data_IF_287379472473
#
_entry.id   IF_287379472473
#
_cell.length_a   1.000
_cell.length_b   1.000
_cell.length_c   1.000
_cell.angle_alpha   90.00
_cell.angle_beta   90.00
_cell.angle_gamma   90.00
#
_symmetry.space_group_name_H-M   'P 1'
#
loop_
_entity.id
_entity.type
_entity.pdbx_description
1 polymer ?
#
# COMPACT_ATOMS: atom_id res chain seq x y z
N UNK A 1 -15.52 4.20 -1.97
CA UNK A 1 -14.67 5.16 -1.55
C UNK A 1 -14.07 4.84 -0.51
N UNK A 2 -12.60 4.94 -0.35
CA UNK A 2 -12.26 5.08 1.02
C UNK A 2 -12.55 6.48 1.71
N UNK A 3 -13.32 6.50 2.88
CA UNK A 3 -13.11 7.74 3.83
C UNK A 3 -12.23 8.24 4.28
N UNK A 4 -11.91 9.18 4.57
CA UNK A 4 -10.92 9.88 5.23
C UNK A 4 -10.91 9.18 6.83
N UNK A 5 -9.43 9.19 6.94
CA UNK A 5 -9.45 8.77 8.73
C UNK A 5 -10.27 7.41 8.93
N UNK A 6 -10.54 6.57 8.12
CA UNK A 6 -11.34 5.02 8.44
C UNK A 6 -9.82 4.49 8.08
N UNK A 7 -9.71 2.77 8.87
CA UNK A 7 -9.09 1.82 9.05
C UNK A 7 -8.93 1.15 7.60
N UNK A 8 -8.09 1.28 7.04
CA UNK A 8 -7.56 -0.03 5.99
C UNK A 8 -6.70 -0.95 6.13
N UNK A 9 -7.00 -1.86 5.28
CA UNK A 9 -5.73 -3.01 5.21
C UNK A 9 -5.59 -2.88 3.78
N UNK A 10 -4.37 -2.57 2.71
CA UNK A 10 -3.57 -2.96 1.76
C UNK A 10 -3.00 -4.47 1.51
N UNK A 11 -3.75 -5.24 1.17
CA UNK A 11 -2.82 -6.45 0.85
C UNK A 11 -2.17 -6.61 -0.61
N UNK A 12 -1.18 -6.86 -1.11
CA UNK A 12 -0.38 -7.21 -1.89
C UNK A 12 -0.08 -8.38 -2.48
N UNK A 13 -0.89 -9.09 -3.68
CA UNK A 13 -0.56 -10.43 -3.49
C UNK A 13 0.49 -10.68 -4.81
N UNK A 14 1.40 -11.17 -4.78
CA UNK A 14 2.36 -11.53 -5.86
C UNK A 14 2.66 -13.33 -6.44
N UNK A 15 3.40 -13.49 -6.94
CA UNK A 15 3.67 -14.69 -7.15
C UNK A 15 4.98 -15.25 -6.06
N UNK A 16 5.49 -14.31 -5.72
CA UNK A 16 6.48 -13.86 -4.75
C UNK A 16 6.28 -13.77 -3.07
N UNK A 17 5.42 -13.83 -2.87
CA UNK A 17 4.36 -13.38 -1.74
C UNK A 17 3.47 -12.51 -1.90
N UNK A 18 2.94 -12.60 -0.29
CA UNK A 18 1.42 -11.62 -0.03
C UNK A 18 2.33 -10.40 1.08
N UNK A 19 2.02 -9.43 1.50
CA UNK A 19 1.96 -8.52 2.44
C UNK A 19 0.78 -7.85 2.14
N UNK A 20 0.60 -7.36 3.31
CA UNK A 20 -0.48 -6.58 4.04
C UNK A 20 -0.68 -5.63 4.59
N UNK A 21 -0.82 -4.16 4.48
CA UNK A 21 -0.06 -3.09 5.13
C UNK A 21 -1.63 -2.37 5.83
N UNK A 22 -1.52 -2.11 6.92
CA UNK A 22 -2.58 -1.61 7.67
C UNK A 22 -2.11 0.25 7.68
N UNK A 23 -3.08 1.05 7.80
CA UNK A 23 -3.40 2.34 7.92
C UNK A 23 -4.68 2.93 7.95
N UNK A 24 -4.48 4.52 7.69
CA UNK A 24 -5.55 5.41 7.31
C UNK A 24 -5.84 5.35 6.01
N UNK A 25 -7.21 5.33 5.80
CA UNK A 25 -7.60 6.15 4.32
C UNK A 25 -7.32 7.87 4.40
N UNK A 26 -6.50 8.44 3.42
CA UNK A 26 -7.04 9.10 2.87
C UNK A 26 -8.19 9.64 2.00
N UNK A 27 -7.98 10.68 1.47
CA UNK A 27 -9.24 11.30 0.38
C UNK A 27 -8.23 10.52 -1.10
N UNK A 28 -8.01 9.64 -1.61
CA UNK A 28 -7.47 9.65 -2.67
C UNK A 28 -8.66 9.66 -3.69
N UNK A 29 -8.47 10.52 -5.03
CA UNK A 29 -9.02 10.49 -6.06
C UNK A 29 -8.79 9.84 -7.34
N UNK A 30 -7.84 9.05 -7.26
CA UNK A 30 -7.62 7.81 -8.29
C UNK A 30 -6.24 8.85 -8.80
N UNK A 31 -5.33 8.25 -9.37
CA UNK A 31 -4.34 8.48 -10.06
C UNK A 31 -3.34 7.21 -10.70
N UNK A 32 -2.25 7.14 -11.51
CA UNK A 32 -1.46 6.14 -11.56
C UNK A 32 -0.91 5.78 -10.73
N UNK A 33 -0.38 6.68 -9.91
CA UNK A 33 0.78 6.60 -9.14
C UNK A 33 -0.05 6.18 -7.12
N UNK A 34 0.17 5.09 -6.15
CA UNK A 34 -0.45 5.50 -5.39
C UNK A 34 1.36 5.48 -4.64
N UNK A 35 1.18 6.29 -3.17
CA UNK A 35 2.20 6.43 -2.20
C UNK A 35 1.24 5.82 -0.68
N UNK A 36 1.65 4.85 -0.28
CA UNK A 36 1.36 4.74 1.31
C UNK A 36 2.34 5.17 2.23
N UNK A 37 2.08 5.93 3.50
CA UNK A 37 2.86 6.73 4.56
C UNK A 37 2.73 6.19 5.61
N UNK A 38 3.92 5.87 6.13
CA UNK A 38 4.10 5.73 7.51
C UNK A 38 4.17 6.23 8.65
N UNK A 39 3.90 8.03 8.35
CA UNK A 39 3.59 9.34 9.22
C UNK A 39 2.23 9.74 8.58
N UNK A 40 1.96 10.66 9.40
CA UNK A 40 0.42 11.94 8.57
C UNK A 40 0.45 12.53 7.94
N UNK A 41 1.51 12.55 7.07
CA UNK A 41 1.60 13.49 6.00
C UNK A 41 0.87 13.12 4.87
N UNK A 42 -0.10 14.10 4.65
CA UNK A 42 -0.62 13.76 3.17
C UNK A 42 -0.78 14.42 1.70
N UNK A 43 -0.80 13.63 1.21
CA UNK A 43 -0.60 14.50 -0.55
C UNK A 43 -1.41 13.56 -1.49
N UNK A 44 -2.06 14.16 -1.87
CA UNK A 44 -2.96 13.45 -3.38
C UNK A 44 -2.84 12.35 -3.87
N UNK A 45 -1.77 12.09 -3.96
CA UNK A 45 -1.07 10.60 -4.18
C UNK A 45 -1.29 9.30 -3.74
N UNK A 46 -1.80 9.97 -1.80
CA UNK A 46 -1.69 8.77 -0.57
C UNK A 46 -2.88 8.28 -0.33
N UNK A 47 -2.62 7.01 -0.41
CA UNK A 47 -3.61 5.64 -0.15
C UNK A 47 -4.18 5.77 0.73
N UNK A 48 -2.85 5.29 1.84
CA UNK A 48 -2.78 4.90 3.43
C UNK A 48 -1.80 5.79 3.66
N UNK A 49 -1.86 6.43 5.01
CA UNK A 49 -1.13 6.95 5.82
C UNK A 49 -1.43 6.73 7.29
N UNK A 50 -0.35 6.81 7.93
CA UNK A 50 -0.06 6.59 9.51
C UNK A 50 0.19 4.43 9.35
N UNK A 51 0.66 4.41 7.99
CA UNK A 51 1.22 3.10 7.77
C UNK A 51 1.66 2.12 8.99
N UNK A 52 1.49 1.12 9.13
CA UNK A 52 2.35 -0.12 10.12
C UNK A 52 3.65 -0.44 9.08
N UNK A 53 3.63 0.17 7.85
CA UNK A 53 4.42 -0.48 6.87
C UNK A 53 5.18 0.25 6.06
N UNK A 54 6.39 0.34 5.60
CA UNK A 54 7.04 1.49 4.94
C UNK A 54 7.86 0.31 3.30
N UNK A 55 8.56 1.14 2.44
CA UNK A 55 9.45 0.32 1.49
C UNK A 55 10.46 -0.09 2.58
N UNK A 56 11.36 0.29 3.77
CA UNK A 56 12.35 -0.55 4.36
C UNK A 56 11.72 -1.88 4.53
N UNK A 57 10.42 -2.30 4.92
CA UNK A 57 10.20 -3.28 5.57
C UNK A 57 9.28 -4.45 4.27
N UNK A 58 9.88 -4.24 3.18
CA UNK A 58 9.48 -4.74 2.35
C UNK A 58 10.46 -5.73 2.19
N UNK A 59 10.54 -7.61 2.07
CA UNK A 59 11.29 -8.41 1.61
C UNK A 59 12.11 -8.31 0.40
N UNK A 60 13.67 -7.35 0.75
CA UNK A 60 14.85 -7.29 -0.51
C UNK A 60 14.56 -8.79 -1.43
N UNK A 61 13.85 -9.91 -1.02
CA UNK A 61 14.34 -11.07 -2.11
C UNK A 61 13.12 -10.78 -2.84
N UNK A 62 11.98 -10.14 -2.23
CA UNK A 62 10.69 -9.56 -3.38
C UNK A 62 11.02 -8.56 -4.18
N UNK A 63 12.05 -7.59 -3.61
CA UNK A 63 12.35 -6.13 -4.30
C UNK A 63 13.61 -6.80 -5.35
N UNK A 64 14.22 -7.90 -5.51
CA UNK A 64 15.13 -8.17 -5.81
C UNK A 64 14.84 -9.07 -7.05
N UNK A 65 13.61 -10.16 -6.81
CA UNK A 65 12.85 -10.90 -7.83
C UNK A 65 11.86 -9.77 -8.83
N UNK A 66 11.93 -8.95 -8.17
CA UNK A 66 11.18 -7.92 -8.65
C UNK A 66 11.84 -7.11 -9.81
N UNK A 67 12.91 -6.49 -9.76
CA UNK A 67 13.66 -5.75 -10.46
C UNK A 67 13.81 -6.60 -11.60
N UNK A 68 14.32 -8.10 -11.53
CA UNK A 68 15.02 -8.84 -12.70
C UNK A 68 14.13 -9.84 -13.40
N UNK A 69 12.73 -9.49 -13.07
CA UNK A 69 11.77 -10.57 -14.08
C UNK A 69 10.41 -9.77 -14.06
N UNK A 70 10.37 -8.76 -13.31
CA UNK A 70 9.14 -7.69 -13.23
C UNK A 70 8.31 -8.57 -12.44
N UNK A 71 7.11 -7.92 -12.12
CA UNK A 71 5.96 -8.71 -10.95
C UNK A 71 4.59 -7.92 -11.19
N UNK A 72 3.68 -9.40 -11.64
CA UNK A 72 2.35 -8.63 -11.84
C UNK A 72 2.09 -9.45 -10.24
N UNK A 73 1.06 -8.49 -9.67
CA UNK A 73 0.33 -8.13 -8.23
C UNK A 73 -0.40 -7.63 -8.33
N UNK A 74 -1.63 -8.81 -7.11
CA UNK A 74 -3.19 -8.21 -7.14
C UNK A 74 -3.18 -7.38 -5.90
N UNK A 75 -3.82 -6.00 -5.98
CA UNK A 75 -3.91 -5.63 -4.86
C UNK A 75 -5.24 -5.10 -4.47
N UNK A 76 -5.48 -5.32 -3.41
CA UNK A 76 -7.27 -5.46 -2.46
C UNK A 76 -6.98 -4.42 -1.25
N UNK A 77 -7.65 -3.48 -1.58
CA UNK A 77 -7.89 -2.58 -0.70
C UNK A 77 -9.54 -3.31 0.54
N UNK A 78 -9.41 -3.15 1.91
CA UNK A 78 -10.20 -3.80 2.05
C UNK A 78 -10.20 -2.80 3.16
N UNK A 79 -11.49 -1.98 3.19
CA UNK A 79 -11.83 -1.13 4.84
C UNK A 79 -12.92 -1.22 5.49
N UNK A 80 -12.28 -0.55 6.66
CA UNK A 80 -13.22 -1.12 8.15
C UNK A 80 -13.22 -0.09 8.70
N UNK A 81 -14.02 -0.13 10.02
CA UNK A 81 -14.70 1.15 10.51
C UNK A 81 -13.90 1.26 11.86
#
# INVERSE_FOLDING_TARGET
>A
MCREGRKGVLCIISRYGATCIQGKCNQFEGSCKIILRKGSFKSPETLLYDTNFSAYDIDRDLINAARLWGVRAVVTLMVYQ
#
